data_IF_491083896683
#
_entry.id   IF_491083896683
#
_cell.length_a   1.000
_cell.length_b   1.000
_cell.length_c   1.000
_cell.angle_alpha   90.00
_cell.angle_beta   90.00
_cell.angle_gamma   90.00
#
_symmetry.space_group_name_H-M   'P 1'
#
loop_
_entity.id
_entity.type
_entity.pdbx_description
1 polymer ?
#
# COMPACT_ATOMS: atom_id res chain seq x y z
N UNK A 1 -13.04 -9.10 41.08
CA UNK A 1 -12.76 -9.30 39.67
C UNK A 1 -11.44 -8.55 39.10
N UNK A 2 -10.83 -9.63 38.52
CA UNK A 2 -9.78 -9.17 38.01
C UNK A 2 -9.35 -8.11 37.07
N UNK A 3 -8.59 -7.28 37.26
CA UNK A 3 -8.72 -6.61 36.41
C UNK A 3 -7.96 -6.85 34.84
N UNK A 4 -8.43 -6.72 33.57
CA UNK A 4 -8.03 -6.96 32.62
C UNK A 4 -6.69 -6.14 32.30
N UNK A 5 -5.21 -6.16 32.76
CA UNK A 5 -4.42 -5.27 32.37
C UNK A 5 -3.73 -5.22 30.73
N UNK A 6 -3.90 -4.78 30.14
CA UNK A 6 -3.81 -4.73 28.51
C UNK A 6 -2.20 -5.02 28.69
N UNK A 7 -1.57 -6.13 28.72
CA UNK A 7 -0.39 -6.74 28.18
C UNK A 7 0.21 -5.83 27.04
N UNK A 8 1.14 -5.33 27.27
CA UNK A 8 2.13 -4.72 26.81
C UNK A 8 2.35 -5.75 25.19
N UNK A 9 2.14 -5.52 23.74
CA UNK A 9 2.40 -6.19 23.02
C UNK A 9 3.95 -6.81 22.38
N UNK A 10 4.43 -7.91 23.03
CA UNK A 10 6.24 -8.03 23.28
C UNK A 10 6.35 -8.01 21.70
N UNK A 11 8.01 -6.99 21.41
CA UNK A 11 8.09 -7.37 19.80
C UNK A 11 8.63 -8.90 19.69
N UNK A 12 9.05 -8.74 18.33
CA UNK A 12 9.44 -10.25 17.88
C UNK A 12 10.62 -11.00 18.61
N UNK A 13 11.22 -9.60 18.76
CA UNK A 13 12.78 -10.00 19.40
C UNK A 13 12.48 -10.47 20.85
N UNK A 14 11.71 -9.45 21.70
CA UNK A 14 11.76 -9.89 23.34
C UNK A 14 10.33 -11.57 23.19
N UNK A 15 10.15 -11.47 22.33
CA UNK A 15 9.35 -13.22 21.70
C UNK A 15 10.01 -14.31 21.32
N UNK A 16 11.24 -14.22 20.54
CA UNK A 16 12.48 -14.80 20.17
C UNK A 16 13.09 -15.18 21.33
N UNK A 17 13.95 -13.95 21.85
CA UNK A 17 15.02 -14.10 23.07
C UNK A 17 13.92 -14.85 24.14
N UNK A 18 12.97 -14.61 25.28
CA UNK A 18 12.40 -15.22 25.45
C UNK A 18 12.12 -16.75 25.37
N UNK A 19 12.05 -17.28 24.47
CA UNK A 19 11.90 -18.66 23.83
C UNK A 19 13.25 -19.71 23.62
N UNK A 20 13.82 -18.51 23.06
CA UNK A 20 15.37 -19.02 22.90
C UNK A 20 15.89 -19.09 24.40
N UNK A 21 15.89 -18.57 25.55
CA UNK A 21 15.69 -18.91 26.61
C UNK A 21 15.36 -20.00 27.63
N UNK A 22 14.05 -20.32 26.92
CA UNK A 22 13.04 -21.39 27.40
C UNK A 22 13.65 -22.86 26.67
N UNK A 23 13.97 -22.95 25.40
CA UNK A 23 14.27 -23.91 24.96
C UNK A 23 15.32 -23.74 23.79
N UNK A 24 16.60 -23.73 24.27
CA UNK A 24 17.43 -23.39 23.08
C UNK A 24 18.23 -24.55 22.45
N UNK A 25 17.43 -25.79 22.74
CA UNK A 25 18.20 -26.77 21.75
C UNK A 25 17.20 -27.36 20.65
N UNK A 26 15.88 -26.81 20.52
CA UNK A 26 14.75 -26.98 19.31
C UNK A 26 15.41 -25.53 18.78
N UNK A 27 15.68 -24.92 18.77
CA UNK A 27 16.04 -23.35 18.01
C UNK A 27 17.42 -23.71 17.44
N UNK A 28 18.25 -24.61 17.96
CA UNK A 28 19.59 -25.11 17.35
C UNK A 28 19.64 -26.04 16.15
N UNK A 29 18.46 -26.71 16.72
CA UNK A 29 18.30 -27.91 15.73
C UNK A 29 17.66 -27.54 14.44
N UNK A 30 17.15 -26.31 14.66
CA UNK A 30 16.60 -25.63 13.43
C UNK A 30 17.18 -25.09 12.67
N UNK A 31 17.95 -24.49 13.35
CA UNK A 31 19.32 -23.47 12.72
C UNK A 31 20.34 -24.24 12.60
N UNK A 32 20.35 -25.21 12.42
CA UNK A 32 21.87 -26.18 12.30
C UNK A 32 21.25 -27.31 11.05
N UNK A 33 20.02 -27.50 10.82
CA UNK A 33 19.51 -28.18 9.84
C UNK A 33 19.02 -26.99 8.69
N UNK A 34 19.08 -25.79 9.09
CA UNK A 34 18.58 -24.82 7.96
C UNK A 34 20.57 -24.66 7.46
N UNK A 35 21.54 -24.64 8.23
CA UNK A 35 22.60 -24.43 7.88
C UNK A 35 22.96 -25.43 6.98
N UNK A 36 22.68 -26.97 7.44
CA UNK A 36 23.23 -28.25 6.61
C UNK A 36 22.59 -28.29 5.15
N UNK A 37 21.07 -27.35 5.21
CA UNK A 37 20.40 -27.77 4.33
C UNK A 37 20.92 -26.73 2.89
N UNK A 38 21.35 -25.49 3.28
CA UNK A 38 21.95 -24.55 2.69
C UNK A 38 22.91 -24.32 1.39
N UNK A 39 24.08 -25.59 2.72
CA UNK A 39 25.06 -26.45 1.94
C UNK A 39 25.81 -27.03 0.95
N UNK A 40 24.05 -27.76 0.38
CA UNK A 40 23.82 -28.48 -0.68
C UNK A 40 23.15 -27.53 -1.69
N UNK A 41 22.58 -26.26 -1.65
CA UNK A 41 22.19 -25.04 -2.32
C UNK A 41 22.33 -24.10 -2.35
N UNK A 42 23.68 -23.63 -3.37
CA UNK A 42 23.99 -22.37 -3.54
C UNK A 42 22.89 -21.71 -4.27
N UNK A 43 22.39 -20.39 -3.51
CA UNK A 43 21.43 -19.39 -3.91
C UNK A 43 20.15 -19.34 -3.98
N UNK A 44 19.42 -18.16 -3.41
CA UNK A 44 18.11 -17.37 -3.14
C UNK A 44 17.11 -18.91 -2.57
N UNK A 45 16.79 -19.53 -2.10
CA UNK A 45 15.90 -19.94 -2.05
C UNK A 45 14.62 -19.07 -1.63
N UNK A 46 14.14 -18.60 -2.55
CA UNK A 46 12.62 -17.46 -2.54
C UNK A 46 11.99 -18.63 -2.80
N UNK A 47 11.10 -19.37 -1.71
CA UNK A 47 10.00 -19.69 -1.21
C UNK A 47 9.87 -21.32 -2.00
N UNK A 48 10.11 -22.57 -1.11
CA UNK A 48 9.61 -23.63 -0.83
C UNK A 48 9.18 -23.74 0.86
N UNK A 49 7.49 -23.02 0.24
CA UNK A 49 6.98 -23.00 1.99
C UNK A 49 6.48 -24.43 2.01
N UNK A 50 7.10 -25.39 1.35
CA UNK A 50 5.81 -26.60 1.91
C UNK A 50 6.79 -27.90 2.27
N UNK A 51 7.95 -28.13 2.30
CA UNK A 51 8.70 -29.09 2.75
C UNK A 51 9.28 -29.12 4.24
N UNK A 52 9.53 -27.91 4.43
CA UNK A 52 10.24 -27.38 5.78
C UNK A 52 8.92 -27.21 6.79
N UNK A 53 7.70 -26.96 6.23
CA UNK A 53 7.01 -26.67 7.07
C UNK A 53 5.83 -27.86 7.73
N UNK A 54 6.57 -28.66 7.44
CA UNK A 54 5.28 -29.58 7.99
C UNK A 54 6.19 -30.59 9.32
N UNK A 55 7.29 -31.15 8.93
CA UNK A 55 8.31 -31.58 10.10
C UNK A 55 8.19 -30.62 11.63
N UNK A 56 8.77 -29.56 10.98
CA UNK A 56 8.65 -28.40 12.55
C UNK A 56 7.42 -28.00 13.36
N UNK A 57 6.69 -28.36 12.30
CA UNK A 57 4.97 -27.77 13.08
C UNK A 57 4.61 -28.64 14.23
N UNK A 58 5.54 -29.93 14.72
CA UNK A 58 5.34 -31.31 15.78
C UNK A 58 6.22 -30.95 16.69
N UNK A 59 6.98 -30.14 16.53
CA UNK A 59 7.62 -30.49 18.08
C UNK A 59 8.12 -28.96 18.33
N UNK A 60 7.73 -27.60 18.41
CA UNK A 60 7.89 -26.34 18.54
C UNK A 60 6.98 -25.73 19.33
N UNK A 61 7.48 -25.27 20.25
CA UNK A 61 6.39 -24.66 21.33
C UNK A 61 5.79 -23.05 20.77
N UNK A 62 4.52 -22.94 20.98
CA UNK A 62 3.62 -22.32 20.64
C UNK A 62 3.63 -20.95 20.20
N UNK A 63 5.11 -20.11 20.55
CA UNK A 63 5.64 -19.13 20.51
C UNK A 63 6.51 -19.11 19.32
N UNK A 64 7.20 -20.19 19.21
CA UNK A 64 8.32 -20.34 17.78
C UNK A 64 7.57 -20.37 16.84
N UNK A 65 6.72 -21.11 16.88
CA UNK A 65 5.52 -21.70 15.31
C UNK A 65 4.94 -20.61 15.15
N UNK A 66 4.64 -19.59 15.93
CA UNK A 66 4.24 -17.94 15.75
C UNK A 66 5.23 -17.46 14.52
N UNK A 67 6.25 -17.57 15.35
CA UNK A 67 7.53 -16.57 14.53
C UNK A 67 7.85 -17.40 13.33
N UNK A 68 7.95 -18.78 12.98
CA UNK A 68 8.41 -19.57 12.10
C UNK A 68 6.87 -19.00 11.05
N UNK A 69 5.60 -19.00 11.97
CA UNK A 69 4.68 -18.73 10.36
C UNK A 69 4.57 -17.31 9.83
N UNK A 70 5.32 -16.01 10.70
CA UNK A 70 5.16 -15.09 10.32
C UNK A 70 6.51 -14.59 9.45
N UNK A 71 7.62 -15.40 9.50
CA UNK A 71 8.82 -15.32 8.59
C UNK A 71 8.77 -15.28 7.06
N UNK A 72 9.53 -14.34 6.45
CA UNK A 72 9.02 -14.24 4.77
C UNK A 72 10.33 -14.55 4.32
N UNK A 73 11.06 -14.48 5.01
CA UNK A 73 13.10 -14.87 4.04
C UNK A 73 14.13 -14.98 5.58
N UNK A 74 14.86 -15.78 5.48
CA UNK A 74 15.80 -16.04 5.74
C UNK A 74 17.53 -16.52 5.37
N UNK A 75 18.12 -15.50 6.01
CA UNK A 75 19.56 -15.29 4.93
C UNK A 75 20.60 -16.07 6.29
N UNK A 76 21.45 -16.74 5.90
CA UNK A 76 22.27 -17.31 6.58
C UNK A 76 24.08 -16.77 6.12
N UNK A 77 24.43 -15.77 6.87
CA UNK A 77 25.90 -15.90 6.88
C UNK A 77 26.57 -16.63 7.93
N UNK A 78 27.12 -17.63 8.17
CA UNK A 78 27.23 -18.12 9.74
C UNK A 78 28.68 -17.57 10.19
N UNK A 79 28.37 -17.65 11.94
CA UNK A 79 27.31 -17.58 12.41
C UNK A 79 25.92 -17.43 12.92
N UNK A 80 25.91 -16.23 11.79
CA UNK A 80 24.70 -15.18 11.61
C UNK A 80 23.70 -15.77 10.69
N UNK A 81 22.21 -15.39 11.22
CA UNK A 81 21.08 -15.86 10.77
C UNK A 81 20.31 -14.71 10.88
N UNK A 82 19.73 -13.74 9.88
CA UNK A 82 19.22 -12.88 9.66
C UNK A 82 17.71 -12.67 9.30
N UNK A 83 16.94 -12.39 10.00
CA UNK A 83 14.97 -13.41 9.82
C UNK A 83 13.99 -11.97 9.35
N UNK A 84 14.26 -12.29 7.98
CA UNK A 84 12.46 -10.99 7.93
C UNK A 84 11.16 -11.68 7.99
N UNK A 85 10.58 -10.47 9.55
CA UNK A 85 9.37 -11.20 9.83
C UNK A 85 8.15 -10.33 9.30
N UNK A 86 7.22 -10.82 9.14
CA UNK A 86 5.97 -9.88 8.66
C UNK A 86 4.81 -10.61 9.50
N UNK A 87 4.76 -9.78 10.91
CA UNK A 87 3.64 -10.04 12.07
C UNK A 87 2.01 -9.94 10.76
N UNK A 88 2.12 -8.93 10.32
CA UNK A 88 0.74 -8.54 9.87
C UNK A 88 0.83 -7.69 8.35
N UNK A 89 0.15 -7.81 7.32
CA UNK A 89 0.09 -7.15 5.97
C UNK A 89 0.75 -5.75 6.20
N UNK A 90 1.87 -4.91 6.02
CA UNK A 90 2.75 -3.93 5.76
C UNK A 90 3.21 -3.17 7.09
N UNK A 91 3.81 -4.56 7.80
CA UNK A 91 4.46 -4.76 9.04
C UNK A 91 5.57 -5.12 8.91
N UNK A 92 7.05 -5.16 8.69
CA UNK A 92 8.37 -5.78 8.95
C UNK A 92 8.78 -5.27 10.21
N UNK A 93 9.27 -6.58 10.47
CA UNK A 93 10.42 -6.71 11.81
C UNK A 93 11.54 -7.46 11.00
N UNK A 94 12.94 -6.72 11.61
CA UNK A 94 13.85 -7.96 11.29
C UNK A 94 14.77 -7.73 12.18
N UNK A 95 15.20 -9.21 12.53
CA UNK A 95 15.90 -9.99 13.54
C UNK A 95 17.37 -10.37 13.28
N UNK A 96 18.16 -10.53 14.16
CA UNK A 96 19.59 -11.06 13.55
C UNK A 96 19.74 -12.65 14.90
N UNK A 97 19.75 -13.50 14.27
CA UNK A 97 20.22 -15.00 15.46
C UNK A 97 21.40 -15.29 15.23
N UNK A 98 22.70 -15.32 15.98
CA UNK A 98 23.52 -15.89 16.14
C UNK A 98 23.28 -16.69 16.83
N UNK A 99 23.85 -17.96 16.04
CA UNK A 99 23.42 -19.10 16.77
C UNK A 99 24.71 -19.92 17.37
N UNK A 100 25.75 -19.62 17.33
CA UNK A 100 26.69 -19.84 18.48
C UNK A 100 26.48 -19.12 20.16
N UNK A 101 25.67 -18.08 19.98
CA UNK A 101 25.69 -17.33 21.21
C UNK A 101 24.41 -17.20 22.24
N UNK A 102 23.63 -18.07 21.10
CA UNK A 102 22.30 -18.22 21.69
C UNK A 102 21.53 -16.90 21.85
N UNK A 103 22.05 -15.44 20.81
CA UNK A 103 21.47 -14.53 21.13
C UNK A 103 21.04 -13.75 19.73
N UNK A 104 19.94 -12.94 20.34
CA UNK A 104 18.93 -12.20 19.02
C UNK A 104 19.12 -10.94 19.02
N UNK A 105 19.58 -10.35 17.90
CA UNK A 105 19.06 -9.01 17.70
C UNK A 105 18.30 -8.14 17.08
N UNK A 106 18.05 -6.95 17.01
CA UNK A 106 17.26 -6.18 16.24
C UNK A 106 17.86 -5.51 15.12
N UNK A 107 17.37 -5.78 13.84
CA UNK A 107 17.97 -4.92 12.86
C UNK A 107 16.92 -4.13 12.27
N UNK A 108 17.68 -2.64 11.98
CA UNK A 108 17.20 -1.74 11.20
C UNK A 108 16.80 -2.18 9.97
N UNK A 109 15.76 -1.90 8.85
CA UNK A 109 16.34 -1.96 7.58
C UNK A 109 17.42 -2.08 7.02
N UNK A 110 18.09 -0.77 6.89
CA UNK A 110 19.57 -0.80 6.36
C UNK A 110 20.24 -1.77 6.74
N UNK A 111 20.66 -2.42 7.74
CA UNK A 111 20.99 -3.37 8.15
C UNK A 111 20.95 -4.59 7.91
N UNK A 112 19.46 -4.95 7.99
CA UNK A 112 18.72 -5.95 7.17
C UNK A 112 19.26 -6.17 5.37
N UNK A 113 19.03 -5.18 5.03
CA UNK A 113 19.34 -4.56 3.22
C UNK A 113 21.46 -5.10 3.22
N UNK A 114 22.00 -4.85 4.18
CA UNK A 114 23.39 -4.90 3.93
C UNK A 114 23.52 -6.16 4.29
N UNK A 115 22.79 -7.00 4.67
CA UNK A 115 23.00 -8.85 5.55
C UNK A 115 22.43 -9.27 3.57
N UNK A 116 21.66 -8.72 3.41
CA UNK A 116 21.45 -9.33 1.65
C UNK A 116 22.56 -8.94 0.83
N UNK A 117 22.42 -7.93 0.74
CA UNK A 117 23.97 -7.32 0.02
C UNK A 117 25.23 -8.30 -0.19
N UNK A 118 25.58 -8.48 1.36
CA UNK A 118 27.24 -9.47 2.08
C UNK A 118 26.89 -10.45 1.18
N UNK A 119 25.54 -11.12 1.00
CA UNK A 119 25.56 -12.49 0.16
C UNK A 119 25.89 -12.60 -1.33
N UNK A 120 25.81 -11.34 -1.80
CA UNK A 120 26.34 -11.31 -3.24
C UNK A 120 27.48 -10.55 -3.52
N UNK A 121 28.15 -9.89 -2.86
CA UNK A 121 29.20 -8.96 -2.63
C UNK A 121 30.33 -9.44 -1.65
N UNK A 122 30.00 -10.36 -1.17
CA UNK A 122 30.94 -10.64 0.27
C UNK A 122 31.06 -9.81 0.96
N UNK A 123 32.26 -8.90 1.40
CA UNK A 123 32.43 -7.92 2.84
C UNK A 123 32.95 -6.30 2.10
N UNK A 124 33.09 -6.72 0.80
CA UNK A 124 33.71 -4.96 0.13
C UNK A 124 32.35 -4.59 -0.09
N UNK A 125 31.69 -4.03 0.67
CA UNK A 125 30.55 -2.93 0.47
C UNK A 125 31.09 -1.82 0.82
N UNK A 126 31.35 -0.60 -0.38
CA UNK A 126 31.59 0.82 -0.37
C UNK A 126 31.24 1.54 1.13
N UNK A 127 32.01 2.29 1.10
CA UNK A 127 31.59 2.87 2.79
C UNK A 127 30.59 4.00 2.05
N UNK A 128 29.96 4.18 0.97
CA UNK A 128 28.99 5.24 0.36
C UNK A 128 27.89 4.42 -0.83
N UNK A 129 27.07 3.73 -0.23
CA UNK A 129 26.06 3.33 -0.93
C UNK A 129 25.02 4.21 -0.84
N UNK A 130 24.38 4.60 -2.08
CA UNK A 130 22.72 5.64 -2.04
C UNK A 130 21.84 4.73 -1.28
N UNK A 131 21.44 5.38 0.02
CA UNK A 131 20.09 5.02 0.09
C UNK A 131 19.18 5.91 0.29
N UNK A 132 18.02 5.59 -0.63
CA UNK A 132 16.91 6.11 -0.36
C UNK A 132 16.10 6.18 0.26
N UNK A 133 15.24 7.22 1.01
CA UNK A 133 14.45 6.93 2.19
C UNK A 133 13.67 8.17 1.82
N UNK A 134 11.95 7.70 1.74
CA UNK A 134 11.00 8.57 1.50
C UNK A 134 9.91 8.60 2.44
N UNK A 135 10.96 7.93 3.98
CA UNK A 135 9.82 8.18 4.98
C UNK A 135 9.81 9.69 6.01
N UNK A 136 10.61 10.70 5.45
CA UNK A 136 10.91 12.25 6.21
C UNK A 136 9.87 13.09 5.09
N UNK A 137 9.69 12.71 3.64
CA UNK A 137 8.70 13.38 3.13
C UNK A 137 7.88 13.21 2.81
N UNK A 138 6.75 12.06 3.24
CA UNK A 138 5.76 11.89 3.43
C UNK A 138 5.04 12.41 5.49
N UNK A 139 6.21 12.38 5.94
CA UNK A 139 5.68 12.46 7.64
C UNK A 139 4.62 13.76 7.43
N UNK A 140 4.33 14.62 6.98
CA UNK A 140 3.16 15.47 6.48
C UNK A 140 1.47 15.17 6.68
N UNK A 141 1.74 13.56 5.92
CA UNK A 141 0.33 13.14 5.90
C UNK A 141 -0.02 12.25 6.65
N UNK A 142 -1.33 12.34 7.13
CA UNK A 142 -1.79 11.36 8.51
C UNK A 142 -1.44 10.11 7.65
N UNK A 143 -1.11 9.02 8.43
CA UNK A 143 -1.21 7.56 7.98
C UNK A 143 -2.22 6.75 8.67
N UNK A 144 -3.05 6.19 8.21
CA UNK A 144 -3.63 5.20 8.93
C UNK A 144 -2.60 3.98 9.44
N UNK A 145 -2.89 3.25 10.68
CA UNK A 145 -1.93 1.98 11.43
C UNK A 145 -2.60 0.68 10.98
N UNK A 146 -3.83 0.91 10.53
CA UNK A 146 -4.64 -0.49 10.58
C UNK A 146 -4.57 -1.36 9.37
N UNK A 147 -4.03 -2.95 9.14
CA UNK A 147 -3.68 -3.20 8.37
C UNK A 147 -4.91 -3.45 6.98
N UNK A 148 -6.45 -3.53 7.94
CA UNK A 148 -7.38 -3.47 7.01
C UNK A 148 -7.86 -1.86 6.20
N UNK A 149 -6.78 -0.88 6.82
CA UNK A 149 -6.90 0.02 5.57
C UNK A 149 -6.24 0.13 4.30
N UNK A 150 -5.57 -0.71 4.41
CA UNK A 150 -4.63 -0.80 2.96
C UNK A 150 -6.02 -1.46 1.58
N UNK A 151 -5.51 -0.19 0.72
CA UNK A 151 -6.51 -0.38 -0.19
C UNK A 151 -8.08 1.02 -0.48
N UNK A 152 -8.11 1.43 0.83
CA UNK A 152 -8.62 1.94 1.72
C UNK A 152 -8.42 3.82 2.05
N UNK A 153 -7.31 4.28 1.18
CA UNK A 153 -6.69 5.23 1.31
C UNK A 153 -7.90 6.52 1.09
N UNK A 154 -8.52 6.49 -0.32
CA UNK A 154 -9.53 7.45 -0.57
C UNK A 154 -10.36 7.52 0.70
N UNK A 155 -11.15 6.78 0.95
CA UNK A 155 -11.96 6.99 2.50
C UNK A 155 -11.55 7.52 3.87
N UNK A 156 -10.13 7.17 3.83
CA UNK A 156 -9.45 7.50 4.68
C UNK A 156 -9.46 9.14 4.90
N UNK A 157 -8.82 9.66 2.98
CA UNK A 157 -8.79 11.36 3.00
C UNK A 157 -9.58 11.46 2.96
N UNK A 158 -11.14 11.33 2.91
CA UNK A 158 -12.42 11.60 2.96
C UNK A 158 -12.79 12.11 4.20
N UNK A 159 -12.47 11.26 4.93
CA UNK A 159 -12.85 11.36 5.94
C UNK A 159 -12.20 12.69 6.92
N UNK A 160 -10.16 12.38 6.85
CA UNK A 160 -9.81 13.53 6.91
C UNK A 160 -10.35 15.05 6.62
N UNK A 161 -10.09 14.99 4.99
CA UNK A 161 -10.62 16.04 4.80
C UNK A 161 -11.96 17.15 5.15
N UNK A 162 -12.93 15.93 5.48
CA UNK A 162 -14.57 16.07 5.43
C UNK A 162 -14.05 16.91 7.39
N UNK A 163 -13.33 16.22 7.90
CA UNK A 163 -13.14 16.50 9.48
C UNK A 163 -12.11 18.00 9.44
N UNK A 164 -10.99 18.32 8.29
CA UNK A 164 -10.49 19.49 8.35
C UNK A 164 -11.74 20.76 7.87
N UNK A 165 -12.46 20.43 7.25
CA UNK A 165 -12.99 21.44 6.30
C UNK A 165 -14.41 21.94 7.34
N UNK A 166 -14.59 21.17 8.51
CA UNK A 166 -15.90 21.33 9.70
C UNK A 166 -14.83 22.22 10.66
N UNK A 167 -13.90 21.77 10.87
CA UNK A 167 -12.69 22.35 11.94
C UNK A 167 -12.86 23.92 11.71
N UNK A 168 -11.92 23.99 10.35
CA UNK A 168 -11.58 25.23 10.27
C UNK A 168 -12.15 26.03 9.14
N UNK A 169 -12.25 27.46 9.30
CA UNK A 169 -13.08 27.41 8.45
C UNK A 169 -12.36 28.93 7.34
N UNK A 170 -11.26 28.74 7.77
CA UNK A 170 -10.53 29.02 6.26
C UNK A 170 -9.70 27.81 5.35
N UNK A 171 -10.17 26.75 6.01
CA UNK A 171 -10.05 25.17 4.85
C UNK A 171 -10.49 25.38 3.87
N UNK A 172 -11.87 25.65 3.96
CA UNK A 172 -12.70 26.02 2.52
C UNK A 172 -12.12 26.96 1.64
N UNK A 173 -11.15 28.37 1.90
CA UNK A 173 -10.86 28.66 1.01
C UNK A 173 -9.84 27.91 -0.09
N UNK A 174 -9.30 26.31 -0.36
CA UNK A 174 -8.70 25.90 -1.54
C UNK A 174 -9.83 25.66 -1.77
N UNK A 175 -10.81 24.59 -1.52
CA UNK A 175 -12.43 24.65 -2.35
C UNK A 175 -12.45 25.64 -2.99
N UNK A 176 -13.12 26.97 -2.24
CA UNK A 176 -13.64 27.93 -3.44
C UNK A 176 -12.41 27.75 -4.44
N UNK A 177 -11.33 28.44 -4.20
CA UNK A 177 -10.18 28.55 -5.23
C UNK A 177 -10.30 27.54 -6.52
N UNK A 178 -10.57 25.92 -6.06
CA UNK A 178 -10.43 25.32 -6.98
C UNK A 178 -11.47 25.34 -8.19
N UNK A 179 -12.76 25.40 -7.48
CA UNK A 179 -13.83 25.89 -8.12
C UNK A 179 -13.88 26.84 -9.19
N UNK A 180 -13.45 28.07 -8.68
CA UNK A 180 -13.08 28.94 -9.77
C UNK A 180 -12.33 28.79 -10.80
N UNK A 181 -11.24 28.61 -10.60
CA UNK A 181 -10.00 28.31 -11.31
C UNK A 181 -10.18 26.97 -12.10
N UNK A 182 -11.80 26.52 -11.98
CA UNK A 182 -12.33 25.39 -12.98
C UNK A 182 -12.28 26.10 -14.31
N UNK A 183 -12.10 25.85 -15.46
CA UNK A 183 -12.33 26.05 -17.03
C UNK A 183 -11.82 25.06 -17.61
N UNK A 184 -12.77 25.12 -18.86
CA UNK A 184 -12.30 24.12 -20.04
C UNK A 184 -12.96 24.58 -21.09
N UNK A 185 -11.34 24.96 -22.00
CA UNK A 185 -11.40 25.56 -23.15
C UNK A 185 -11.43 27.06 -23.34
N UNK A 186 -11.23 27.74 -22.52
CA UNK A 186 -11.60 29.01 -21.80
C UNK A 186 -12.61 28.97 -21.67
N UNK A 187 -14.40 28.30 -21.09
CA UNK A 187 -15.16 28.70 -20.40
C UNK A 187 -15.09 27.58 -19.32
N UNK A 188 -15.60 28.89 -18.52
CA UNK A 188 -15.76 28.68 -16.74
C UNK A 188 -16.40 27.72 -16.69
N UNK A 189 -16.01 26.60 -16.03
CA UNK A 189 -17.29 25.17 -15.60
C UNK A 189 -18.29 25.81 -14.35
N UNK A 190 -17.32 26.13 -13.07
CA UNK A 190 -18.39 25.83 -11.70
C UNK A 190 -18.44 27.16 -11.10
N UNK A 191 -17.93 28.48 -10.54
CA UNK A 191 -18.19 29.06 -9.88
C UNK A 191 -16.90 30.39 -10.87
N UNK A 192 -17.65 31.58 -10.95
CA UNK A 192 -17.24 32.84 -11.35
C UNK A 192 -16.58 33.86 -10.43
N UNK A 193 -15.70 34.67 -10.83
CA UNK A 193 -15.31 35.67 -10.38
C UNK A 193 -15.78 36.68 -9.11
N UNK A 194 -17.15 36.88 -9.41
CA UNK A 194 -17.71 37.12 -8.40
C UNK A 194 -18.08 36.59 -7.30
N UNK A 195 -17.65 35.43 -6.53
CA UNK A 195 -18.06 34.86 -5.51
C UNK A 195 -16.18 34.27 -5.04
N UNK A 196 -16.36 35.28 -4.32
CA UNK A 196 -14.65 35.71 -3.87
C UNK A 196 -14.97 34.90 -2.01
N UNK A 197 -15.42 34.96 -1.57
CA UNK A 197 -15.97 34.36 -0.25
C UNK A 197 -16.72 33.50 -0.34
N UNK A 198 -16.55 32.88 0.89
CA UNK A 198 -17.44 31.41 1.46
C UNK A 198 -18.76 32.39 1.73
N UNK A 199 -18.79 33.32 2.49
CA UNK A 199 -19.88 34.14 2.82
C UNK A 199 -21.11 34.25 1.49
N UNK A 200 -20.30 35.03 0.19
CA UNK A 200 -20.96 35.35 -0.74
C UNK A 200 -21.44 33.81 -1.93
N UNK A 201 -20.56 33.04 -1.55
CA UNK A 201 -21.16 31.40 -2.24
C UNK A 201 -22.09 31.03 -1.80
N UNK A 202 -21.97 30.83 0.08
CA UNK A 202 -23.27 30.23 0.84
C UNK A 202 -24.86 30.89 0.51
N UNK A 203 -24.68 32.73 0.35
CA UNK A 203 -25.91 33.12 -0.15
C UNK A 203 -26.28 33.08 -1.60
N UNK A 204 -25.28 32.91 -2.27
CA UNK A 204 -25.48 32.55 -3.82
C UNK A 204 -26.08 30.90 -4.12
N UNK A 205 -25.26 29.63 -3.30
CA UNK A 205 -26.04 28.56 -3.31
C UNK A 205 -27.37 28.90 -2.53
N UNK A 206 -28.07 29.15 -1.54
CA UNK A 206 -29.59 29.56 -1.04
C UNK A 206 -29.65 30.16 -1.74
N UNK A 207 -29.74 31.06 -2.36
CA UNK A 207 -30.66 31.61 -3.74
C UNK A 207 -31.16 30.98 -5.02
N UNK A 208 -29.83 29.92 -5.35
CA UNK A 208 -29.54 29.47 -6.25
C UNK A 208 -30.50 28.04 -6.02
N UNK A 209 -30.79 27.54 -4.65
CA UNK A 209 -31.59 26.52 -4.10
C UNK A 209 -32.80 26.57 -4.23
N UNK A 210 -33.24 27.71 -3.48
CA UNK A 210 -34.56 28.10 -3.54
C UNK A 210 -34.98 28.35 -4.85
N UNK A 211 -34.50 29.06 -5.92
CA UNK A 211 -35.15 29.12 -7.19
C UNK A 211 -35.40 27.75 -8.02
N UNK A 212 -34.15 26.85 -7.55
CA UNK A 212 -34.46 25.06 -8.32
C UNK A 212 -35.46 24.55 -7.64
N UNK A 213 -36.04 25.04 -6.71
CA UNK A 213 -36.82 24.23 -6.12
C UNK A 213 -38.13 24.94 -6.61
N UNK A 214 -38.51 25.75 -7.20
CA UNK A 214 -39.62 26.23 -7.73
C UNK A 214 -39.36 26.03 -9.30
N UNK A 215 -38.62 25.15 -9.86
CA UNK A 215 -38.93 24.69 -11.00
C UNK A 215 -38.97 23.26 -11.28
N UNK A 216 -39.39 22.99 -12.35
CA UNK A 216 -40.00 21.18 -12.50
C UNK A 216 -38.13 20.49 -12.88
N UNK A 217 -38.36 19.37 -12.29
CA UNK A 217 -37.16 18.85 -11.93
C UNK A 217 -36.49 18.19 -13.49
N UNK A 218 -37.43 17.65 -14.58
CA UNK A 218 -36.81 17.51 -16.11
C UNK A 218 -36.11 18.85 -16.55
N UNK A 219 -36.60 20.26 -15.82
CA UNK A 219 -36.70 21.35 -16.59
C UNK A 219 -34.99 21.64 -17.29
N UNK A 220 -34.40 21.52 -18.55
CA UNK A 220 -33.08 21.85 -19.20
C UNK A 220 -32.63 22.87 -18.23
N UNK A 221 -31.06 23.04 -18.21
CA UNK A 221 -30.51 24.16 -17.22
C UNK A 221 -30.51 25.29 -18.44
N UNK A 222 -30.80 25.26 -19.67
CA UNK A 222 -30.83 26.32 -20.70
C UNK A 222 -31.73 27.34 -20.15
N UNK A 223 -33.16 27.08 -19.34
CA UNK A 223 -34.29 27.87 -19.00
C UNK A 223 -34.06 28.37 -17.86
N UNK A 224 -32.87 28.11 -17.48
CA UNK A 224 -32.74 28.81 -15.90
C UNK A 224 -31.14 29.42 -15.78
N UNK A 225 -31.26 30.77 -16.71
CA UNK A 225 -30.29 31.40 -16.52
C UNK A 225 -30.32 32.26 -15.43
N UNK A 226 -29.61 31.38 -14.08
CA UNK A 226 -28.46 32.45 -13.22
C UNK A 226 -27.50 31.30 -13.35
N UNK A 227 -26.18 32.09 -14.25
CA UNK A 227 -24.98 31.41 -14.25
C UNK A 227 -24.27 30.81 -13.00
N UNK A 228 -24.66 29.32 -12.50
CA UNK A 228 -23.79 28.67 -11.31
C UNK A 228 -24.16 26.94 -11.67
N UNK A 229 -22.53 26.47 -11.45
CA UNK A 229 -23.07 25.06 -12.21
C UNK A 229 -22.36 24.73 -10.98
N UNK A 230 -23.45 23.04 -9.91
CA UNK A 230 -22.83 22.99 -8.63
C UNK A 230 -23.26 21.26 -9.52
N UNK A 231 -21.92 20.86 -9.72
CA UNK A 231 -22.19 19.44 -10.09
C UNK A 231 -21.87 18.55 -8.46
N UNK A 232 -22.62 17.56 -8.04
CA UNK A 232 -22.60 17.25 -6.72
C UNK A 232 -22.06 15.33 -7.18
N UNK A 233 -20.77 15.35 -7.46
CA UNK A 233 -20.31 13.85 -7.25
C UNK A 233 -20.53 13.60 -5.98
N UNK A 234 -21.81 12.73 -5.48
CA UNK A 234 -21.93 11.27 -5.03
C UNK A 234 -21.20 10.16 -5.56
N UNK A 235 -20.29 9.74 -5.59
CA UNK A 235 -20.54 8.20 -5.97
C UNK A 235 -19.65 7.10 -4.82
N UNK A 236 -20.10 6.45 -4.26
CA UNK A 236 -19.88 5.19 -3.08
C UNK A 236 -19.28 4.72 -3.55
N UNK A 237 -18.42 4.14 -2.61
CA UNK A 237 -17.45 2.59 -2.66
C UNK A 237 -18.07 1.84 -1.26
N UNK A 238 -18.23 0.97 -1.98
CA UNK A 238 -18.78 -0.49 -0.89
C UNK A 238 -17.55 -0.90 -0.09
N UNK A 239 -18.38 -2.04 0.76
CA UNK A 239 -17.66 -2.78 1.84
C UNK A 239 -16.49 -3.78 0.86
N UNK A 240 -15.04 -3.69 1.24
CA UNK A 240 -14.27 -5.18 0.86
C UNK A 240 -13.55 -5.05 2.18
N UNK A 241 -14.20 -6.04 3.01
CA UNK A 241 -13.62 -6.22 4.21
C UNK A 241 -13.18 -7.96 4.27
N UNK A 242 -12.05 -8.28 3.49
CA UNK A 242 -11.49 -9.49 3.38
C UNK A 242 -10.00 -10.18 4.13
N UNK A 243 -10.18 -10.36 5.47
CA UNK A 243 -9.76 -11.06 6.06
C UNK A 243 -7.95 -10.58 6.61
N UNK A 244 -8.35 -10.15 8.12
CA UNK A 244 -7.02 -9.79 8.58
C UNK A 244 -6.63 -11.13 9.10
N UNK A 245 -5.72 -11.58 8.35
CA UNK A 245 -5.16 -12.98 8.77
C UNK A 245 -3.69 -13.44 8.02
N UNK A 246 -2.53 -12.94 8.27
CA UNK A 246 -1.41 -13.35 7.65
C UNK A 246 -1.52 -14.01 6.36
N UNK A 247 -2.00 -12.74 5.13
CA UNK A 247 -1.60 -13.45 3.62
C UNK A 247 -0.57 -14.05 3.33
N UNK A 248 -0.80 -15.47 3.04
CA UNK A 248 0.80 -15.86 2.44
C UNK A 248 1.64 -15.33 1.57
N UNK A 249 1.13 -14.67 0.86
CA UNK A 249 1.73 -13.77 -0.26
C UNK A 249 1.99 -12.32 -0.21
N UNK A 250 2.94 -11.79 -0.02
CA UNK A 250 3.60 -10.55 -0.12
C UNK A 250 2.22 -9.63 -1.05
N UNK A 251 2.37 -8.50 -0.82
CA UNK A 251 1.41 -7.41 -1.68
C UNK A 251 2.34 -6.75 -2.63
N UNK A 252 2.43 -6.53 -4.21
CA UNK A 252 3.27 -5.71 -4.68
C UNK A 252 3.51 -4.44 -4.41
N UNK A 253 2.60 -3.50 -3.86
CA UNK A 253 3.56 -2.55 -3.48
C UNK A 253 4.17 -2.68 -2.20
N UNK A 254 3.65 -3.97 -1.05
CA UNK A 254 4.63 -4.44 0.12
C UNK A 254 5.80 -4.49 -0.08
N UNK A 255 6.29 -5.20 -1.62
CA UNK A 255 7.61 -6.07 -1.77
C UNK A 255 8.80 -4.65 -2.17
N UNK A 256 8.07 -3.71 -2.44
CA UNK A 256 8.86 -2.48 -2.29
C UNK A 256 9.00 -0.80 -1.46
N UNK A 257 8.29 -1.80 -0.30
CA UNK A 257 8.69 -1.35 0.85
C UNK A 257 10.11 -0.91 1.31
N UNK A 258 10.91 -1.82 1.19
CA UNK A 258 12.21 -1.89 1.37
C UNK A 258 13.50 -2.82 0.26
N UNK A 259 14.32 -2.82 -0.72
CA UNK A 259 15.01 -3.62 -1.24
C UNK A 259 16.18 -2.93 -1.55
N UNK A 260 17.15 -3.89 -2.11
CA UNK A 260 18.30 -3.47 -2.30
C UNK A 260 18.91 -4.05 -4.05
N UNK A 261 19.39 -3.07 -4.58
CA UNK A 261 20.49 -3.47 -6.12
C UNK A 261 22.01 -3.40 -5.67
N UNK A 262 22.32 -4.54 -5.09
CA UNK A 262 23.62 -4.61 -5.12
C UNK A 262 24.47 -3.93 -5.82
N UNK A 263 25.41 -3.26 -5.46
CA UNK A 263 26.04 -2.06 -5.81
C UNK A 263 25.32 -0.76 -6.86
N UNK A 264 24.58 -0.67 -6.38
CA UNK A 264 23.70 0.44 -6.91
C UNK A 264 23.24 1.55 -6.10
N UNK A 265 22.21 0.77 -5.25
CA UNK A 265 21.83 1.86 -4.54
C UNK A 265 20.53 0.78 -3.46
N UNK A 266 20.15 1.45 -2.44
CA UNK A 266 19.18 0.29 -1.57
C UNK A 266 18.26 1.25 -0.90
N UNK A 267 16.58 0.87 -1.22
CA UNK A 267 15.92 1.87 -0.61
C UNK A 267 15.27 1.21 0.51
N UNK A 268 15.50 1.97 1.90
CA UNK A 268 15.23 1.63 3.05
C UNK A 268 13.84 1.79 3.40
N UNK A 269 13.30 2.97 3.33
CA UNK A 269 11.75 3.73 2.92
C UNK A 269 11.64 4.08 1.68
N UNK A 270 11.00 2.79 0.80
CA UNK A 270 10.19 2.97 -0.28
C UNK A 270 8.68 3.08 -0.23
N UNK A 271 8.17 2.40 -1.29
CA UNK A 271 6.59 2.57 -1.05
C UNK A 271 5.96 2.53 0.60
N UNK A 272 5.63 2.96 1.20
CA UNK A 272 4.73 2.87 1.98
C UNK A 272 3.04 2.52 1.59
N UNK A 273 2.81 1.38 2.35
CA UNK A 273 1.40 0.86 1.91
C UNK A 273 0.00 1.56 2.28
N UNK A 274 0.65 2.06 3.78
CA UNK A 274 -0.38 2.89 4.60
C UNK A 274 -0.56 4.39 4.25
N UNK A 275 0.78 4.95 3.19
CA UNK A 275 0.48 6.09 2.49
C UNK A 275 -0.63 6.24 1.92
N UNK A 276 -1.93 7.46 2.18
CA UNK A 276 -2.92 7.62 1.23
C UNK A 276 -2.98 7.33 0.16
N UNK A 277 -1.98 7.94 -0.46
CA UNK A 277 -1.35 8.17 -1.73
C UNK A 277 -1.24 6.96 -2.81
N UNK A 278 -0.45 6.37 -1.88
CA UNK A 278 -0.01 4.71 -2.42
C UNK A 278 -1.42 4.10 -1.89
N UNK A 279 -2.04 3.98 -1.11
CA UNK A 279 -3.26 3.33 -0.69
C UNK A 279 -4.28 3.55 -1.47
N UNK A 280 -4.76 3.56 -2.84
CA UNK A 280 -6.16 3.89 -3.76
C UNK A 280 -5.84 2.45 -4.47
N UNK A 281 -6.41 2.03 -4.47
CA UNK A 281 -6.58 0.42 -5.34
C UNK A 281 -7.78 0.98 -6.45
N UNK A 282 -7.19 1.35 -7.49
CA UNK A 282 -8.26 1.91 -8.79
C UNK A 282 -8.66 0.44 -8.57
N UNK A 283 -10.42 0.91 -9.08
CA UNK A 283 -11.32 0.02 -9.15
C UNK A 283 -11.01 -0.91 -10.48
N UNK A 284 -10.73 -2.66 -9.73
CA UNK A 284 -9.76 -3.07 -10.71
C UNK A 284 -10.45 -3.17 -12.41
N UNK A 285 -9.51 -4.00 -12.94
CA UNK A 285 -10.29 -4.13 -14.27
C UNK A 285 -11.14 -5.07 -14.13
N UNK A 286 -12.30 -4.91 -14.95
CA UNK A 286 -12.71 -5.91 -14.84
C UNK A 286 -12.62 -7.30 -15.63
N UNK A 287 -12.48 -8.34 -15.18
CA UNK A 287 -11.96 -9.73 -15.71
C UNK A 287 -12.84 -10.26 -16.64
N UNK A 288 -14.07 -9.39 -16.92
CA UNK A 288 -15.29 -9.96 -17.73
C UNK A 288 -14.72 -9.09 -19.49
N UNK A 289 -14.24 -7.96 -18.89
CA UNK A 289 -13.61 -6.77 -19.86
C UNK A 289 -12.69 -6.78 -19.93
N UNK A 290 -11.48 -6.87 -19.35
CA UNK A 290 -10.14 -7.27 -19.18
C UNK A 290 -9.45 -8.52 -19.31
N UNK A 291 -9.06 -9.60 -20.10
CA UNK A 291 -8.86 -10.72 -20.27
C UNK A 291 -7.70 -11.01 -21.20
N UNK A 292 -7.09 -12.07 -20.86
CA UNK A 292 -5.25 -12.70 -21.55
C UNK A 292 -5.77 -12.74 -23.35
N UNK A 293 -5.02 -12.15 -23.97
CA UNK A 293 -4.79 -12.06 -25.58
C UNK A 293 -5.72 -13.47 -25.62
N UNK A 294 -5.09 -14.87 -24.97
CA UNK A 294 -5.12 -15.83 -25.90
C UNK A 294 -7.07 -16.50 -25.62
N UNK A 295 -7.53 -15.55 -24.44
CA UNK A 295 -9.23 -15.93 -24.80
C UNK A 295 -9.91 -15.48 -25.97
N UNK A 296 -9.77 -16.29 -26.92
CA UNK A 296 -10.16 -15.56 -28.07
C UNK A 296 -11.57 -15.71 -28.30
N UNK A 297 -12.11 -16.49 -27.25
CA UNK A 297 -13.97 -16.63 -27.44
C UNK A 297 -14.84 -15.67 -26.30
N UNK A 298 -13.85 -15.11 -26.01
CA UNK A 298 -14.36 -13.89 -24.51
C UNK A 298 -14.03 -12.50 -25.89
N UNK A 299 -13.29 -12.29 -26.70
CA UNK A 299 -13.63 -10.95 -27.69
C UNK A 299 -14.50 -10.42 -28.29
N UNK A 300 -14.88 -9.05 -28.47
CA UNK A 300 -15.67 -8.84 -28.87
C UNK A 300 -16.02 -8.74 -30.52
N UNK A 301 -15.82 -10.06 -31.14
CA UNK A 301 -15.17 -9.88 -32.51
C UNK A 301 -16.35 -9.13 -33.33
N UNK A 302 -17.16 -8.98 -32.98
CA UNK A 302 -18.07 -7.60 -34.02
C UNK A 302 -17.86 -6.48 -33.80
N UNK A 303 -16.89 -5.63 -33.00
CA UNK A 303 -15.95 -4.62 -33.00
C UNK A 303 -14.82 -4.29 -34.35
N UNK A 304 -14.39 -6.09 -34.35
CA UNK A 304 -13.04 -5.74 -35.17
C UNK A 304 -13.09 -5.07 -36.39
N UNK A 305 -13.96 -4.70 -37.08
CA UNK A 305 -14.33 -4.00 -38.49
C UNK A 305 -14.31 -2.54 -38.44
N UNK A 306 -14.85 -2.23 -37.02
CA UNK A 306 -14.87 -0.90 -36.69
C UNK A 306 -13.62 -0.36 -36.68
N UNK A 307 -12.85 -1.22 -35.55
CA UNK A 307 -11.26 -1.14 -35.01
C UNK A 307 -10.80 -0.85 -35.99
N UNK A 308 -10.72 -2.40 -36.91
CA UNK A 308 -9.75 -2.10 -38.46
C UNK A 308 -9.90 -0.60 -39.43
N UNK A 309 -10.85 -0.21 -39.48
CA UNK A 309 -11.47 1.10 -40.28
C UNK A 309 -10.99 2.24 -39.29
N UNK A 310 -10.57 2.49 -37.95
CA UNK A 310 -10.45 3.27 -37.15
C UNK A 310 -8.42 3.34 -37.51
N UNK A 311 -7.94 1.94 -37.25
CA UNK A 311 -6.99 1.77 -37.07
C UNK A 311 -6.06 2.31 -38.43
N UNK A 312 -6.61 1.43 -39.47
CA UNK A 312 -5.84 1.30 -40.90
C UNK A 312 -6.45 2.27 -42.24
N UNK A 313 -7.98 3.07 -41.97
CA UNK A 313 -8.20 3.63 -42.91
C UNK A 313 -7.02 4.71 -43.67
N UNK A 314 -7.12 5.11 -44.77
CA UNK A 314 -6.56 5.55 -45.06
C UNK A 314 -7.18 7.36 -45.15
N UNK A 315 -8.02 7.21 -44.88
CA UNK A 315 -9.09 8.50 -44.71
C UNK A 315 -8.88 9.33 -43.59
N UNK A 316 -8.03 10.16 -43.81
CA UNK A 316 -7.61 11.25 -42.17
C UNK A 316 -9.12 11.70 -41.71
N UNK A 317 -9.37 11.23 -40.74
CA UNK A 317 -11.16 12.46 -40.00
C UNK A 317 -10.51 13.14 -39.50
N UNK A 318 -11.58 14.31 -39.96
CA UNK A 318 -11.17 16.20 -39.33
C UNK A 318 -11.57 15.78 -37.90
N UNK A 319 -11.93 15.14 -37.22
CA UNK A 319 -12.65 15.31 -35.76
C UNK A 319 -11.68 15.09 -34.85
N UNK A 320 -10.11 14.61 -35.21
CA UNK A 320 -9.37 14.92 -34.05
C UNK A 320 -7.96 15.68 -34.84
N UNK A 321 -8.13 16.40 -35.41
CA UNK A 321 -7.00 18.41 -35.50
C UNK A 321 -6.84 18.79 -33.83
#
# INVERSE_FOLDING_TARGET
MAGRTLTRVLSVKERLSGTLSASPNELLAVFTRYKNNLTTSSKKISIEHSFFFYEVKLILLSLVRLVIRCYQEAIVIPPLVALAIRPRPGVWEYVQVNVNELAVGELSTSEYLQFKEKLVNGSSLGNFVLELDFEPFNASFPQPSLSKSIGNGMQFLNRHLSSKLFVDKESIYPLLEFLRAHSYKGTIMMLNDKVQSSSILQSALRKAEQYLLSIHVDSPYSLSSTRGTITSTYQTISQFSSCVHCSDTVGQYESHTAFTLPGLYRAVHGINVFDPKFNIVSPGADMSVYFPHFEADRRLASLHPEIEELLFSSAENDEHK
#
